data_IF_491650902443
#
_entry.id   IF_491650902443
#
_cell.length_a   1.000
_cell.length_b   1.000
_cell.length_c   1.000
_cell.angle_alpha   90.00
_cell.angle_beta   90.00
_cell.angle_gamma   90.00
#
_symmetry.space_group_name_H-M   'P 1'
#
loop_
_entity.id
_entity.type
_entity.pdbx_description
1 polymer ?
#
# COMPACT_ATOMS: atom_id res chain seq x y z
N UNK A 1 -16.76 11.24 1.23
CA UNK A 1 -15.88 10.43 1.91
C UNK A 1 -14.96 11.61 2.71
N UNK A 2 -14.63 11.70 3.82
CA UNK A 2 -13.98 12.59 4.57
C UNK A 2 -13.04 12.93 3.96
N UNK A 3 -12.40 14.26 3.56
CA UNK A 3 -11.31 15.15 3.20
C UNK A 3 -9.80 15.05 4.03
N UNK A 4 -9.95 14.65 4.78
CA UNK A 4 -9.14 14.40 5.95
C UNK A 4 -7.82 13.82 5.73
N UNK A 5 -6.64 14.47 5.98
CA UNK A 5 -5.36 14.23 5.73
C UNK A 5 -4.66 13.79 6.67
N UNK A 6 -4.00 12.73 6.73
CA UNK A 6 -3.10 12.44 8.02
C UNK A 6 -1.53 12.00 7.60
N UNK A 7 -0.81 13.04 8.25
CA UNK A 7 0.51 12.67 8.38
C UNK A 7 1.28 12.01 9.20
N UNK A 8 1.03 10.52 8.42
CA UNK A 8 1.51 9.00 9.62
C UNK A 8 2.73 8.55 9.42
N UNK A 9 3.26 8.12 10.26
CA UNK A 9 4.74 7.17 10.26
C UNK A 9 3.94 6.09 10.56
N UNK A 10 4.84 4.99 10.10
CA UNK A 10 4.46 4.01 9.92
C UNK A 10 5.34 2.90 10.98
N UNK A 11 5.39 2.23 11.96
CA UNK A 11 5.99 1.47 13.32
C UNK A 11 5.95 -0.02 13.15
N UNK A 12 7.27 -1.03 13.07
CA UNK A 12 7.24 -2.25 13.01
C UNK A 12 8.13 -2.80 14.34
N UNK A 13 7.10 -3.15 15.11
CA UNK A 13 7.83 -3.98 15.67
C UNK A 13 8.20 -5.96 15.59
N UNK A 14 8.91 -6.38 16.73
CA UNK A 14 9.32 -7.83 16.48
C UNK A 14 8.86 -8.47 17.88
N UNK A 15 7.83 -9.20 17.96
CA UNK A 15 7.77 -10.20 19.34
C UNK A 15 8.51 -11.42 19.52
N UNK A 16 8.59 -11.68 20.37
CA UNK A 16 9.82 -13.20 20.23
C UNK A 16 8.61 -14.20 20.64
N UNK A 17 7.49 -13.78 21.68
CA UNK A 17 6.27 -14.58 21.79
C UNK A 17 4.82 -13.36 21.50
N UNK A 18 3.71 -13.72 21.30
CA UNK A 18 2.52 -13.23 20.93
C UNK A 18 2.02 -12.85 22.58
N UNK A 19 1.87 -11.34 23.13
CA UNK A 19 1.43 -11.05 23.79
C UNK A 19 -0.08 -10.88 24.07
N UNK A 20 -0.78 -11.35 24.95
CA UNK A 20 -1.93 -11.32 26.18
C UNK A 20 -2.29 -10.18 25.19
N UNK A 21 -3.48 -9.74 24.10
CA UNK A 21 -4.34 -9.12 23.53
C UNK A 21 -5.44 -8.94 23.96
N UNK A 22 -5.73 -8.03 24.08
CA UNK A 22 -7.35 -7.45 24.70
C UNK A 22 -7.78 -6.09 23.97
N UNK A 23 -8.91 -6.39 24.07
CA UNK A 23 -9.51 -4.86 23.20
C UNK A 23 -10.56 -4.88 24.11
N UNK A 24 -10.83 -3.12 23.68
CA UNK A 24 -11.75 -2.23 24.81
C UNK A 24 -13.47 -2.11 24.60
N UNK A 25 -13.37 -3.28 23.23
CA UNK A 25 -15.01 -2.82 22.90
C UNK A 25 -15.16 -1.50 22.27
N UNK A 26 -14.61 -0.03 22.25
CA UNK A 26 -14.79 1.16 21.62
C UNK A 26 -13.91 0.88 20.49
N UNK A 27 -12.65 1.13 20.66
CA UNK A 27 -11.94 2.07 19.61
C UNK A 27 -11.36 0.26 19.20
N UNK A 28 -11.42 -1.06 19.49
CA UNK A 28 -10.88 -1.79 18.84
C UNK A 28 -12.19 -3.30 19.40
N UNK A 29 -12.53 -3.48 18.28
CA UNK A 29 -13.44 -4.71 18.41
C UNK A 29 -13.56 -6.37 18.15
N UNK A 30 -12.21 -6.29 17.84
CA UNK A 30 -11.59 -7.47 16.89
C UNK A 30 -10.36 -7.42 16.97
N UNK A 31 -9.57 -8.97 17.64
CA UNK A 31 -8.37 -8.98 17.30
C UNK A 31 -7.85 -10.35 16.94
N UNK A 32 -7.39 -10.56 15.25
CA UNK A 32 -6.97 -11.58 15.06
C UNK A 32 -5.58 -11.51 14.39
N UNK A 33 -4.77 -12.97 14.90
CA UNK A 33 -3.27 -12.66 14.13
C UNK A 33 -3.83 -13.69 13.00
N UNK A 34 -3.05 -13.59 12.04
CA UNK A 34 -2.86 -13.62 11.07
C UNK A 34 -1.61 -13.95 9.88
N UNK A 35 -1.32 -14.62 9.18
CA UNK A 35 -0.01 -14.24 7.84
C UNK A 35 -0.50 -13.52 6.83
N UNK A 36 0.72 -13.23 6.60
CA UNK A 36 0.71 -11.83 5.44
C UNK A 36 -0.43 -12.20 4.52
N UNK A 37 -0.32 -13.50 4.10
CA UNK A 37 -0.81 -14.12 2.56
C UNK A 37 -2.39 -14.22 3.32
N UNK A 38 -2.74 -15.09 4.18
CA UNK A 38 -4.05 -15.18 4.82
C UNK A 38 -4.94 -13.56 4.86
N UNK A 39 -4.17 -12.49 5.51
CA UNK A 39 -4.67 -11.36 5.25
C UNK A 39 -4.75 -10.85 3.51
N UNK A 40 -4.24 -11.06 2.88
CA UNK A 40 -4.63 -10.51 1.24
C UNK A 40 -5.33 -10.96 0.70
N UNK A 41 -5.32 -12.57 0.86
CA UNK A 41 -6.95 -13.84 0.71
C UNK A 41 -7.77 -13.12 1.31
N UNK A 42 -8.23 -12.68 2.46
CA UNK A 42 -9.59 -12.33 3.18
C UNK A 42 -9.57 -10.78 2.61
N UNK A 43 -8.47 -9.61 2.19
CA UNK A 43 -9.01 -8.83 1.21
C UNK A 43 -9.19 -9.02 -0.23
N UNK A 44 -8.86 -9.62 -0.90
CA UNK A 44 -9.39 -10.09 -2.19
C UNK A 44 -10.62 -10.52 -2.45
N UNK A 45 -11.40 -11.61 -0.98
CA UNK A 45 -12.22 -11.96 -1.33
C UNK A 45 -13.25 -11.12 -0.42
N UNK A 46 -12.93 -9.91 -0.09
CA UNK A 46 -13.95 -8.92 0.14
C UNK A 46 -14.44 -9.10 1.93
N UNK A 47 -13.55 -10.16 2.24
CA UNK A 47 -13.73 -10.35 4.14
C UNK A 47 -13.42 -9.31 4.82
N UNK A 48 -11.93 -8.51 4.61
CA UNK A 48 -11.33 -7.32 5.11
C UNK A 48 -10.98 -6.60 4.32
N UNK A 49 -11.40 -5.17 4.71
CA UNK A 49 -10.94 -4.04 3.92
C UNK A 49 -9.41 -3.57 4.64
N UNK A 50 -8.50 -3.32 3.68
CA UNK A 50 -7.20 -2.37 3.98
C UNK A 50 -7.40 -1.42 3.26
N UNK A 51 -7.35 -0.19 3.89
CA UNK A 51 -6.81 1.09 3.49
C UNK A 51 -5.50 1.10 2.81
N UNK A 52 -5.45 1.57 1.66
CA UNK A 52 -4.30 1.59 0.93
C UNK A 52 -2.91 1.63 0.79
N UNK A 53 -2.44 2.51 2.55
CA UNK A 53 -1.42 2.39 3.12
C UNK A 53 -0.95 1.15 3.82
N UNK A 54 -1.89 0.18 4.07
CA UNK A 54 -1.84 -0.82 4.78
C UNK A 54 -1.22 -2.20 3.94
N UNK A 55 -2.45 -1.78 2.85
CA UNK A 55 -2.02 -2.90 1.70
C UNK A 55 -0.84 -2.85 1.27
N UNK A 56 0.06 -1.02 0.81
CA UNK A 56 0.92 -1.14 0.62
C UNK A 56 2.24 -1.38 1.43
N UNK A 57 2.38 -1.37 2.63
CA UNK A 57 3.00 -1.76 3.74
C UNK A 57 3.28 -3.37 3.59
N UNK A 58 1.82 -3.91 3.62
CA UNK A 58 1.86 -5.86 4.17
C UNK A 58 2.26 -6.30 2.38
N UNK A 59 2.17 -5.86 1.48
CA UNK A 59 2.88 -6.33 0.11
C UNK A 59 4.14 -5.96 -0.05
N UNK A 60 5.07 -5.24 0.64
CA UNK A 60 6.44 -4.82 0.95
C UNK A 60 7.19 -6.50 1.74
N UNK A 61 6.14 -6.82 3.10
CA UNK A 61 6.71 -7.03 3.70
C UNK A 61 6.68 -8.76 3.36
N UNK A 62 6.16 -8.97 2.14
CA UNK A 62 5.66 -10.24 1.40
C UNK A 62 7.35 -10.52 0.71
N UNK A 63 7.92 -9.63 0.55
CA UNK A 63 9.43 -9.79 0.38
C UNK A 63 9.91 -10.96 1.06
N UNK A 64 9.83 -11.03 2.16
CA UNK A 64 10.75 -12.02 3.42
C UNK A 64 10.12 -13.27 3.55
N UNK A 65 10.41 -14.28 3.22
CA UNK A 65 9.52 -15.21 3.17
C UNK A 65 9.78 -16.07 5.05
N UNK A 66 10.61 -15.34 6.05
CA UNK A 66 11.52 -15.58 7.34
C UNK A 66 11.46 -14.55 8.11
N UNK A 67 11.30 -14.67 8.87
CA UNK A 67 10.65 -14.05 10.17
C UNK A 67 11.88 -13.34 10.33
N UNK A 68 13.14 -13.57 10.72
CA UNK A 68 14.33 -13.22 11.17
C UNK A 68 15.07 -12.64 9.81
N UNK A 69 14.82 -12.81 9.11
CA UNK A 69 15.15 -11.96 7.72
C UNK A 69 14.69 -10.71 7.64
N UNK A 70 13.14 -10.87 8.03
CA UNK A 70 11.95 -9.44 7.83
C UNK A 70 12.82 -8.53 8.99
N UNK A 71 13.25 -9.49 10.25
CA UNK A 71 13.71 -8.32 11.80
C UNK A 71 15.25 -7.99 11.39
N UNK A 72 15.71 -8.45 10.64
CA UNK A 72 17.16 -7.80 10.17
C UNK A 72 17.02 -6.80 9.51
N UNK A 73 16.42 -7.04 8.26
CA UNK A 73 16.57 -6.00 7.39
C UNK A 73 16.00 -4.79 8.18
N UNK A 74 14.58 -4.94 8.90
CA UNK A 74 13.90 -3.75 9.63
C UNK A 74 14.80 -3.18 10.27
N UNK A 75 15.95 -3.82 11.04
CA UNK A 75 16.54 -3.32 11.84
C UNK A 75 17.62 -2.76 11.22
N UNK A 76 18.26 -2.88 10.10
CA UNK A 76 19.14 -2.13 9.40
C UNK A 76 18.48 -0.95 8.48
N UNK A 77 17.18 -1.05 7.81
CA UNK A 77 16.49 -0.08 7.43
C UNK A 77 16.46 1.13 8.43
N UNK A 78 16.46 0.92 9.53
CA UNK A 78 15.86 1.25 10.75
C UNK A 78 16.63 2.84 10.64
N UNK A 79 18.16 2.45 10.44
CA UNK A 79 19.47 3.42 10.66
C UNK A 79 19.05 4.62 9.60
N UNK A 80 18.34 4.09 8.47
CA UNK A 80 18.08 5.54 6.90
C UNK A 80 17.27 5.97 6.88
N UNK A 81 17.39 7.34 6.45
CA UNK A 81 15.96 8.09 6.35
C UNK A 81 14.56 7.31 6.16
N UNK A 82 13.34 8.42 6.42
CA UNK A 82 12.25 8.35 5.66
C UNK A 82 12.11 9.12 4.59
N UNK A 83 10.97 8.66 3.91
CA UNK A 83 10.29 9.17 2.71
C UNK A 83 9.21 9.30 2.61
N UNK A 84 8.36 10.91 2.57
CA UNK A 84 7.19 10.87 3.41
C UNK A 84 6.06 10.69 1.55
N UNK A 85 5.43 9.96 1.81
CA UNK A 85 4.36 9.17 0.68
C UNK A 85 3.18 10.00 0.79
N UNK A 86 2.98 11.16 -0.04
CA UNK A 86 1.86 12.15 -0.50
C UNK A 86 0.87 11.42 -1.20
N UNK A 87 -0.15 10.44 -1.51
CA UNK A 87 -0.65 10.31 -2.53
C UNK A 87 -1.16 11.48 -3.32
N UNK A 88 -1.29 11.54 -4.60
CA UNK A 88 -2.05 12.57 -5.18
C UNK A 88 -2.85 11.14 -5.90
N UNK A 89 -4.35 11.49 -5.64
CA UNK A 89 -5.38 10.90 -6.20
C UNK A 89 -5.86 11.91 -8.05
N UNK A 90 -6.23 10.64 -9.13
CA UNK A 90 -7.02 11.10 -10.00
C UNK A 90 -7.68 10.23 -10.53
N UNK A 91 -8.95 10.56 -11.04
CA UNK A 91 -9.83 9.59 -11.83
C UNK A 91 -9.31 9.33 -13.17
N UNK A 92 -9.92 8.05 -13.60
CA UNK A 92 -9.46 7.57 -15.21
C UNK A 92 -11.04 7.07 -15.61
N UNK A 93 -11.10 6.82 -16.93
CA UNK A 93 -12.29 5.96 -17.31
C UNK A 93 -12.47 4.81 -16.42
N UNK A 94 -11.76 3.96 -16.24
CA UNK A 94 -11.87 2.53 -15.65
C UNK A 94 -11.62 2.62 -14.17
N UNK A 95 -11.02 3.74 -12.89
CA UNK A 95 -10.79 3.72 -11.58
C UNK A 95 -10.19 4.81 -11.37
N UNK A 96 -8.85 4.63 -10.50
CA UNK A 96 -8.52 5.78 -9.52
C UNK A 96 -7.04 5.56 -9.67
N UNK A 97 -6.84 6.18 -10.24
CA UNK A 97 -5.25 5.77 -9.57
C UNK A 97 -4.70 6.97 -8.05
N UNK A 98 -4.32 6.44 -7.06
CA UNK A 98 -2.92 6.80 -6.26
C UNK A 98 -1.78 6.84 -6.35
N UNK A 99 -1.05 8.42 -7.22
CA UNK A 99 0.33 8.54 -7.49
C UNK A 99 1.02 8.86 -6.35
N UNK A 100 2.39 8.32 -6.16
CA UNK A 100 3.13 8.34 -5.09
C UNK A 100 4.65 8.95 -6.02
N UNK A 101 5.50 9.77 -4.75
CA UNK A 101 6.14 10.26 -5.66
C UNK A 101 7.40 9.26 -6.72
N UNK A 102 8.23 10.12 -7.20
CA UNK A 102 8.61 9.17 -8.61
C UNK A 102 8.23 8.61 -9.80
N UNK A 103 6.86 8.43 -9.62
CA UNK A 103 5.62 8.22 -10.82
C UNK A 103 5.83 9.44 -11.33
N UNK A 104 5.68 9.27 -12.97
CA UNK A 104 5.67 10.42 -13.86
C UNK A 104 4.81 11.27 -13.85
N UNK A 105 3.54 10.79 -13.68
CA UNK A 105 2.00 12.05 -13.23
C UNK A 105 2.10 12.59 -11.89
N UNK A 106 3.36 12.19 -11.35
CA UNK A 106 3.91 12.94 -9.86
C UNK A 106 3.78 14.39 -9.86
N UNK A 107 3.04 15.64 -9.91
CA UNK A 107 3.07 16.70 -9.60
C UNK A 107 4.64 17.44 -8.91
N UNK A 108 5.18 18.47 -9.97
CA UNK A 108 6.05 19.18 -9.08
C UNK A 108 5.81 19.56 -7.46
N UNK A 109 4.57 20.01 -7.72
CA UNK A 109 4.28 20.73 -6.77
C UNK A 109 2.53 20.34 -6.18
N UNK A 110 2.81 18.80 -5.38
CA UNK A 110 1.67 18.23 -4.71
C UNK A 110 0.89 19.47 -3.76
N UNK A 111 -0.72 18.88 -3.83
CA UNK A 111 -1.38 19.82 -3.09
C UNK A 111 -1.49 19.22 -1.16
N UNK A 112 -0.66 19.82 -0.82
CA UNK A 112 -0.31 18.91 0.59
C UNK A 112 -1.67 18.98 1.52
N UNK A 113 -3.01 19.83 1.47
CA UNK A 113 -3.54 19.96 2.62
C UNK A 113 -4.84 19.07 2.20
N UNK A 114 -5.30 19.13 0.71
CA UNK A 114 -6.73 18.56 0.43
C UNK A 114 -7.53 19.19 -0.24
N UNK A 115 -6.99 20.73 -0.65
CA UNK A 115 -7.91 21.83 -0.81
C UNK A 115 -8.65 21.99 -2.72
N UNK A 116 -7.64 21.12 -3.42
CA UNK A 116 -7.56 20.70 -4.55
C UNK A 116 -8.78 19.67 -4.75
N UNK A 117 -9.60 20.06 -6.10
CA UNK A 117 -10.47 18.89 -6.41
C UNK A 117 -9.87 17.74 -7.32
N UNK A 118 -10.29 16.65 -7.06
CA UNK A 118 -9.26 15.18 -8.00
C UNK A 118 -9.91 15.40 -8.71
N UNK A 119 -8.64 15.61 -9.93
CA UNK A 119 -9.15 16.04 -11.39
C UNK A 119 -8.76 14.38 -12.41
N UNK A 120 -9.69 14.59 -13.24
CA UNK A 120 -9.72 13.48 -14.08
C UNK A 120 -9.15 13.52 -15.59
N UNK A 121 -8.46 12.27 -16.08
CA UNK A 121 -7.68 12.53 -17.34
C UNK A 121 -8.52 11.09 -17.69
N UNK A 122 -8.84 11.90 -19.10
CA UNK A 122 -9.74 11.12 -20.18
C UNK A 122 -8.30 9.22 -20.47
N UNK A 123 -8.46 8.83 -20.00
CA UNK A 123 -7.68 7.39 -20.25
C UNK A 123 -8.12 6.30 -19.30
N UNK A 124 -7.77 5.15 -19.78
CA UNK A 124 -7.79 4.19 -18.81
C UNK A 124 -6.38 4.26 -18.11
N UNK A 125 -6.44 3.03 -16.84
CA UNK A 125 -5.31 2.58 -16.31
C UNK A 125 -4.65 2.01 -17.08
N UNK A 126 -4.55 1.31 -17.84
CA UNK A 126 -3.38 0.44 -18.64
C UNK A 126 -3.30 1.16 -19.69
N UNK A 127 -3.30 2.43 -20.37
CA UNK A 127 -3.22 3.29 -21.11
C UNK A 127 -1.97 4.47 -20.71
N UNK A 128 -2.32 4.89 -19.29
CA UNK A 128 -1.33 5.64 -18.64
C UNK A 128 -0.06 4.73 -18.21
N UNK A 129 -0.46 3.47 -17.63
CA UNK A 129 0.71 2.33 -17.56
C UNK A 129 1.39 2.24 -18.85
N UNK A 130 0.81 1.80 -19.90
CA UNK A 130 1.75 2.05 -20.95
C UNK A 130 2.78 3.04 -21.52
N UNK A 131 1.97 3.97 -21.05
CA UNK A 131 2.85 5.35 -21.47
C UNK A 131 4.01 5.95 -20.70
N UNK A 132 4.14 5.48 -19.15
CA UNK A 132 4.66 5.80 -18.34
C UNK A 132 5.91 4.89 -18.38
N UNK A 133 7.05 6.03 -18.39
CA UNK A 133 8.86 5.50 -17.93
C UNK A 133 8.82 4.96 -16.54
N UNK A 134 8.46 5.90 -15.70
CA UNK A 134 8.97 6.12 -14.18
C UNK A 134 7.13 5.92 -13.51
N UNK A 135 7.32 4.45 -12.79
CA UNK A 135 6.03 3.97 -12.32
C UNK A 135 5.89 3.88 -10.55
N UNK A 136 5.33 4.44 -9.81
CA UNK A 136 5.31 4.31 -8.42
C UNK A 136 3.79 5.37 -8.09
N UNK A 137 2.58 4.24 -8.54
CA UNK A 137 1.32 4.19 -8.16
C UNK A 137 0.69 3.13 -7.13
N UNK A 138 -0.76 3.23 -6.68
CA UNK A 138 -1.19 2.09 -6.31
C UNK A 138 -2.76 2.97 -7.92
N UNK A 139 -3.05 1.48 -8.56
CA UNK A 139 -4.51 1.71 -9.49
C UNK A 139 -5.76 0.92 -8.90
N UNK A 140 -6.44 1.47 -8.28
CA UNK A 140 -7.78 0.91 -8.03
C UNK A 140 -8.87 1.01 -8.54
N UNK A 141 -9.90 -0.07 -8.85
CA UNK A 141 -10.87 -0.20 -9.57
C UNK A 141 -11.62 -0.83 -8.71
N UNK A 142 -11.72 -1.10 -7.72
CA UNK A 142 -12.53 -0.76 -6.33
C UNK A 142 -11.69 -1.14 -4.73
N UNK A 143 -12.74 -1.35 -3.73
CA UNK A 143 -12.07 -1.57 -2.65
C UNK A 143 -11.39 -2.89 -2.53
N UNK A 144 -11.38 -3.90 -3.71
CA UNK A 144 -11.14 -5.15 -3.31
C UNK A 144 -10.24 -5.53 -4.47
N UNK A 145 -10.01 -4.67 -5.34
CA UNK A 145 -9.17 -4.61 -7.09
C UNK A 145 -8.47 -3.44 -6.70
N UNK A 146 -6.89 -3.69 -6.38
CA UNK A 146 -5.93 -2.50 -6.66
C UNK A 146 -5.03 -3.30 -6.66
N UNK A 147 -4.15 -2.54 -7.72
CA UNK A 147 -2.81 -3.16 -8.43
C UNK A 147 -1.77 -2.09 -7.87
N UNK A 148 -0.56 -2.71 -7.27
CA UNK A 148 0.79 -1.70 -7.17
C UNK A 148 1.52 -1.64 -8.56
N UNK A 149 1.80 -0.52 -9.05
CA UNK A 149 2.47 -0.67 -10.09
C UNK A 149 3.91 0.58 -9.72
N UNK A 150 5.23 0.00 -9.60
CA UNK A 150 6.12 0.47 -9.56
C UNK A 150 7.75 -0.11 -10.19
N UNK A 151 8.06 0.27 -10.89
CA UNK A 151 9.68 0.49 -11.67
C UNK A 151 10.38 0.92 -11.48
N UNK A 152 10.18 1.98 -10.18
CA UNK A 152 11.92 3.18 -9.30
C UNK A 152 12.25 2.34 -8.79
N UNK A 153 13.31 2.44 -8.12
CA UNK A 153 14.03 1.98 -7.11
C UNK A 153 13.28 2.51 -5.74
N UNK A 154 13.40 2.36 -4.72
CA UNK A 154 12.81 2.47 -3.46
C UNK A 154 14.47 3.57 -3.05
N UNK A 155 13.29 4.48 -2.36
CA UNK A 155 14.87 5.18 -1.65
C UNK A 155 14.88 4.54 -0.04
N UNK A 156 16.16 4.55 0.62
CA UNK A 156 16.70 5.13 1.88
C UNK A 156 16.52 3.14 2.17
N UNK A 157 16.96 2.53 1.17
CA UNK A 157 16.95 1.03 1.10
C UNK A 157 15.87 0.59 1.37
N UNK A 158 14.91 0.90 1.17
CA UNK A 158 13.59 0.20 1.22
C UNK A 158 13.53 -1.00 0.60
N UNK A 159 12.50 -1.84 0.74
CA UNK A 159 12.36 -2.79 -0.71
C UNK A 159 10.91 -2.19 -1.36
N UNK A 160 10.77 -2.48 -2.34
CA UNK A 160 9.53 -2.86 -3.65
C UNK A 160 8.40 -3.96 -2.59
N UNK A 161 6.90 -3.11 -2.97
CA UNK A 161 6.12 -4.39 -2.95
C UNK A 161 6.50 -5.45 -3.96
N UNK A 162 6.09 -6.81 -3.54
CA UNK A 162 5.84 -7.48 -3.72
C UNK A 162 4.44 -7.39 -4.83
N UNK A 163 4.34 -8.13 -6.16
CA UNK A 163 3.29 -8.50 -6.46
C UNK A 163 2.70 -9.95 -6.15
N UNK A 164 1.81 -10.03 -6.25
CA UNK A 164 0.65 -10.75 -4.62
C UNK A 164 -0.41 -11.16 -5.61
N UNK A 165 -0.82 -10.98 -6.85
CA UNK A 165 -2.07 -11.19 -7.58
C UNK A 165 -1.94 -13.29 -7.71
N UNK A 166 -0.49 -14.10 -7.90
CA UNK A 166 -0.29 -15.41 -7.67
C UNK A 166 -1.03 -15.98 -6.73
N UNK A 167 -1.13 -14.73 -5.71
CA UNK A 167 -1.66 -15.48 -4.16
C UNK A 167 -3.66 -16.03 -4.30
N UNK A 168 -3.92 -15.31 -5.43
CA UNK A 168 -5.18 -15.26 -5.44
C UNK A 168 -6.01 -16.24 -6.85
N UNK A 169 -4.71 -16.86 -7.57
CA UNK A 169 -5.03 -18.03 -8.57
C UNK A 169 -5.57 -19.43 -8.18
N UNK A 170 -5.12 -19.63 -6.75
CA UNK A 170 -5.91 -20.61 -6.31
C UNK A 170 -7.78 -20.51 -5.65
N UNK A 171 -8.46 -19.52 -6.27
CA UNK A 171 -9.69 -18.80 -5.97
C UNK A 171 -10.41 -18.86 -7.01
N UNK A 172 -10.21 -20.02 -7.99
CA UNK A 172 -11.04 -19.99 -9.36
C UNK A 172 -11.10 -21.52 -9.27
N UNK A 173 -11.79 -22.27 -8.54
CA UNK A 173 -12.59 -23.68 -8.64
C UNK A 173 -14.27 -23.41 -8.39
#
# INVERSE_FOLDING_TARGET
MSSRRFDTIFFITFVDSLPELNHDDKEISEIQTSSLSSILKQWNNGDLWLPPPQLYEISRFLQFSHFDTMKSFAQERSKKGLERYLPVRVNTNNGVISILPGDDLYPETPDLYGEEDIQSIDASLEELRQNAQCLHRMELKSRHNCQIAMNISPKNGQVKPADFADLFEDSKL
#
